data_IF_232732873821
#
_entry.id   IF_232732873821
#
_cell.length_a   1.000
_cell.length_b   1.000
_cell.length_c   1.000
_cell.angle_alpha   90.00
_cell.angle_beta   90.00
_cell.angle_gamma   90.00
#
_symmetry.space_group_name_H-M   'P 1'
#
loop_
_entity.id
_entity.type
_entity.pdbx_description
1 polymer ?
#
# COMPACT_ATOMS: atom_id res chain seq x y z
N UNK A 1 -3.27 2.12 -11.71
CA UNK A 1 -2.81 1.31 -10.34
C UNK A 1 -1.72 1.53 -10.44
N UNK A 2 -1.38 2.22 -8.62
CA UNK A 2 0.21 2.52 -7.93
C UNK A 2 0.24 1.56 -6.92
N UNK A 3 1.59 0.95 -7.37
CA UNK A 3 1.88 -0.21 -6.18
C UNK A 3 3.33 0.97 -5.65
N UNK A 4 3.41 0.72 -3.86
CA UNK A 4 4.46 1.29 -3.47
C UNK A 4 5.33 0.09 -3.04
N UNK A 5 6.46 -0.03 -3.25
CA UNK A 5 7.54 -1.14 -3.16
C UNK A 5 7.51 -1.38 -1.79
N UNK A 6 8.51 -2.51 -1.14
CA UNK A 6 9.08 -2.56 0.24
C UNK A 6 9.91 -1.48 0.43
N UNK A 7 11.38 -1.32 -0.53
CA UNK A 7 11.95 -0.70 -0.65
C UNK A 7 11.32 0.72 -0.74
N UNK A 8 11.00 0.86 -1.65
CA UNK A 8 10.32 3.18 -2.03
C UNK A 8 9.49 3.14 -0.31
N UNK A 9 8.55 1.95 0.39
CA UNK A 9 7.97 2.31 1.46
C UNK A 9 9.31 2.39 2.98
N UNK A 10 9.97 1.98 2.80
CA UNK A 10 11.12 2.22 3.66
C UNK A 10 11.70 3.57 3.53
N UNK A 11 12.14 3.43 2.37
CA UNK A 11 12.89 5.05 2.01
C UNK A 11 11.81 6.66 2.62
N UNK A 12 10.16 6.40 2.55
CA UNK A 12 9.39 7.15 2.65
C UNK A 12 8.99 7.13 4.00
N UNK A 13 9.08 6.05 4.77
CA UNK A 13 8.52 6.12 6.25
C UNK A 13 8.61 6.80 7.48
N UNK A 14 10.35 7.08 7.31
CA UNK A 14 10.33 8.43 8.18
C UNK A 14 9.52 9.90 7.95
N UNK A 15 9.21 9.91 7.52
CA UNK A 15 8.63 11.25 6.66
C UNK A 15 6.89 10.84 6.95
N UNK A 16 6.86 9.81 6.19
CA UNK A 16 5.16 9.41 6.06
C UNK A 16 4.83 8.15 6.65
N UNK A 17 3.74 8.78 7.58
CA UNK A 17 3.25 6.99 8.43
C UNK A 17 2.51 6.60 7.57
N UNK A 18 1.77 5.30 7.69
CA UNK A 18 1.22 4.80 7.26
C UNK A 18 -0.25 5.01 5.96
N UNK A 19 -1.21 5.88 7.30
CA UNK A 19 -2.05 6.63 6.94
C UNK A 19 -1.82 7.36 5.68
N UNK A 20 -0.82 8.50 5.83
CA UNK A 20 -0.28 9.49 4.99
C UNK A 20 0.04 9.17 3.80
N UNK A 21 0.72 7.75 3.30
CA UNK A 21 1.36 6.91 2.79
C UNK A 21 0.02 6.66 1.76
N UNK A 22 -1.07 6.13 2.44
CA UNK A 22 -2.22 5.40 1.40
C UNK A 22 -2.76 6.76 1.18
N UNK A 23 -3.32 7.62 1.45
CA UNK A 23 -3.63 9.11 1.71
C UNK A 23 -2.62 9.07 0.18
N UNK A 24 -1.38 9.64 0.24
CA UNK A 24 -0.80 9.93 -1.20
C UNK A 24 -1.38 9.13 -2.71
N UNK A 25 -0.94 8.06 -2.40
CA UNK A 25 -1.77 6.95 -3.07
C UNK A 25 -2.85 7.14 -3.53
N UNK A 26 -3.95 7.21 -2.68
CA UNK A 26 -5.16 7.17 -3.24
C UNK A 26 -5.56 8.65 -4.18
N UNK A 27 -5.01 9.67 -3.67
CA UNK A 27 -4.66 11.08 -4.50
C UNK A 27 -4.19 10.97 -5.70
N UNK A 28 -3.16 10.09 -5.64
CA UNK A 28 -2.82 9.89 -7.01
C UNK A 28 -2.92 9.50 -8.18
N UNK A 29 -3.79 8.05 -7.47
CA UNK A 29 -4.54 7.14 -7.99
C UNK A 29 -5.53 7.88 -9.14
N UNK A 30 -6.44 8.93 -8.36
CA UNK A 30 -7.66 9.09 -8.81
C UNK A 30 -7.30 10.02 -9.23
N UNK A 31 -6.57 11.05 -9.47
CA UNK A 31 -5.80 12.44 -10.05
C UNK A 31 -5.44 11.62 -11.63
N UNK A 32 -4.67 10.45 -11.60
CA UNK A 32 -4.07 9.65 -12.79
C UNK A 32 -5.47 9.18 -13.62
N UNK A 33 -6.41 8.48 -13.15
CA UNK A 33 -7.51 7.99 -13.11
C UNK A 33 -8.69 9.17 -14.01
N UNK A 34 -8.67 10.36 -13.43
CA UNK A 34 -9.92 11.09 -13.60
C UNK A 34 -8.68 12.12 -14.85
N UNK A 35 -7.35 12.08 -15.40
CA UNK A 35 -6.57 12.62 -16.60
C UNK A 35 -7.07 11.57 -17.76
N UNK A 36 -7.08 10.30 -17.21
CA UNK A 36 -6.98 8.96 -18.63
C UNK A 36 -8.31 8.99 -19.05
N UNK A 37 -9.59 9.23 -18.18
CA UNK A 37 -11.13 9.33 -18.87
C UNK A 37 -11.52 10.77 -18.95
N UNK A 38 -10.92 11.42 -19.18
CA UNK A 38 -11.05 12.94 -19.90
C UNK A 38 -11.10 12.84 -20.96
N UNK A 39 -12.61 13.24 -21.70
CA UNK A 39 -13.22 15.01 -20.74
C UNK A 39 -14.64 13.74 -20.23
N UNK A 40 -14.92 12.64 -19.80
CA UNK A 40 -15.85 12.31 -19.44
C UNK A 40 -15.37 12.33 -17.61
N UNK A 41 -16.30 12.39 -17.08
CA UNK A 41 -16.26 13.13 -15.21
C UNK A 41 -17.30 12.40 -14.92
N UNK A 42 -16.77 11.56 -13.93
CA UNK A 42 -17.82 10.45 -12.94
C UNK A 42 -18.78 11.50 -11.93
N UNK A 43 -19.85 11.01 -11.75
CA UNK A 43 -21.22 11.63 -10.78
C UNK A 43 -20.35 11.43 -9.78
N UNK A 44 -19.49 10.86 -9.00
CA UNK A 44 -19.08 10.29 -7.90
C UNK A 44 -17.62 10.07 -7.71
N UNK A 45 -17.08 10.00 -6.70
CA UNK A 45 -15.96 9.30 -6.13
C UNK A 45 -15.97 9.02 -5.21
N UNK A 46 -16.13 7.39 -4.75
CA UNK A 46 -16.10 7.23 -3.63
C UNK A 46 -15.25 6.01 -2.89
N UNK A 47 -14.48 6.18 -1.60
CA UNK A 47 -13.16 5.97 -1.27
C UNK A 47 -13.91 5.17 0.23
N UNK A 48 -13.34 4.15 -0.04
CA UNK A 48 -13.48 3.28 1.68
C UNK A 48 -12.72 3.77 2.14
N UNK A 49 -13.51 3.98 3.14
CA UNK A 49 -12.98 5.68 4.56
C UNK A 49 -12.00 4.05 5.62
N UNK A 50 -10.93 4.62 5.40
CA UNK A 50 -9.24 4.05 5.70
C UNK A 50 -8.81 4.88 7.56
N UNK A 51 -9.51 6.24 6.86
CA UNK A 51 -9.38 7.23 7.93
C UNK A 51 -10.12 8.51 7.96
N UNK A 52 -10.44 9.08 9.41
CA UNK A 52 -11.30 10.18 9.16
C UNK A 52 -11.23 11.04 7.77
N UNK A 53 -12.12 11.70 7.21
CA UNK A 53 -12.25 12.60 6.18
C UNK A 53 -11.59 13.49 6.07
N UNK A 54 -11.78 14.63 7.28
CA UNK A 54 -10.86 15.29 7.86
C UNK A 54 -9.03 15.54 7.91
N UNK A 55 -8.68 13.71 8.51
CA UNK A 55 -7.34 13.87 8.17
C UNK A 55 -7.03 13.32 6.67
N UNK A 56 -7.87 12.80 6.20
CA UNK A 56 -7.35 12.89 4.64
C UNK A 56 -7.22 14.00 3.70
N UNK A 57 -8.09 14.94 4.75
CA UNK A 57 -8.67 15.92 2.90
C UNK A 57 -7.00 17.19 3.93
N UNK A 58 -7.02 17.14 5.26
CA UNK A 58 -5.26 17.43 5.80
C UNK A 58 -3.99 17.34 4.92
N UNK A 59 -4.14 15.60 4.74
CA UNK A 59 -2.80 15.22 3.95
C UNK A 59 -2.67 14.81 2.87
N UNK A 60 -3.78 15.13 2.08
CA UNK A 60 -4.22 15.72 0.18
C UNK A 60 -3.91 16.86 0.17
N UNK A 61 -4.03 17.77 0.59
CA UNK A 61 -3.78 19.20 0.79
C UNK A 61 -1.84 19.47 0.63
N UNK A 62 -1.47 18.53 1.22
CA UNK A 62 0.13 18.93 1.25
C UNK A 62 0.72 17.64 -0.56
N UNK A 63 -0.19 17.07 -0.67
CA UNK A 63 0.18 16.73 -2.23
C UNK A 63 -0.26 17.55 -3.18
N UNK A 64 1.33 17.50 -4.56
CA UNK A 64 1.38 18.31 -5.93
C UNK A 64 -0.07 17.95 -6.56
N UNK A 65 -0.59 17.22 -6.67
CA UNK A 65 -1.81 16.85 -7.53
C UNK A 65 -3.17 17.11 -6.52
N UNK A 66 -4.19 18.04 -6.77
CA UNK A 66 -5.21 18.21 -6.24
C UNK A 66 -6.53 17.54 -6.87
N UNK A 67 -6.86 16.92 -6.19
CA UNK A 67 -8.48 16.90 -6.53
C UNK A 67 -9.34 17.45 -6.16
N UNK A 68 -9.98 17.98 -7.53
CA UNK A 68 -11.30 18.98 -7.17
C UNK A 68 -12.86 18.64 -7.17
N UNK A 69 -12.83 17.26 -7.74
CA UNK A 69 -13.86 16.51 -7.65
C UNK A 69 -14.30 16.66 -6.46
N UNK A 70 -15.73 16.12 -6.05
CA UNK A 70 -16.36 15.96 -4.73
C UNK A 70 -16.04 14.43 -4.41
N UNK A 71 -15.70 14.56 -3.45
CA UNK A 71 -14.79 12.86 -2.64
C UNK A 71 -15.96 12.50 -1.65
N UNK A 72 -16.70 11.12 -1.57
CA UNK A 72 -17.14 10.55 -0.59
C UNK A 72 -16.63 9.66 0.51
N UNK A 73 -16.73 9.53 1.03
CA UNK A 73 -15.71 8.53 2.56
C UNK A 73 -17.31 7.69 3.05
N UNK A 74 -17.28 6.50 3.07
CA UNK A 74 -18.05 5.56 3.65
C UNK A 74 -17.06 4.44 4.15
N UNK A 75 -17.61 3.33 5.61
CA UNK A 75 -17.22 2.39 5.93
C UNK A 75 -17.91 1.38 5.22
N UNK A 76 -17.26 -0.20 4.85
CA UNK A 76 -17.47 -1.36 3.45
C UNK A 76 -18.08 -0.33 2.31
N UNK A 77 -17.21 0.39 1.68
CA UNK A 77 -17.77 1.03 0.21
C UNK A 77 -18.41 -0.10 -0.73
N UNK A 78 -17.64 -1.26 -0.94
CA UNK A 78 -18.58 -2.31 -1.53
C UNK A 78 -19.23 -2.60 -1.06
N UNK A 79 -19.65 -2.33 -0.30
CA UNK A 79 -21.59 -2.32 -0.50
C UNK A 79 -22.37 -1.28 -1.11
N UNK A 80 -21.82 0.00 -1.37
CA UNK A 80 -22.54 1.00 -1.75
C UNK A 80 -22.24 1.32 -3.22
N UNK A 81 -21.07 0.45 -3.80
CA UNK A 81 -21.10 0.97 -5.05
C UNK A 81 -19.87 -0.44 -5.58
N UNK A 82 -19.87 -0.84 -6.71
CA UNK A 82 -19.99 -1.76 -7.61
C UNK A 82 -18.16 -1.10 -7.98
N UNK A 83 -17.82 -0.25 -8.60
CA UNK A 83 -16.92 0.32 -8.43
C UNK A 83 -15.50 0.50 -7.23
N UNK A 84 -15.65 0.05 -5.75
CA UNK A 84 -15.07 0.08 -4.55
C UNK A 84 -14.99 -1.68 -4.28
N UNK A 85 -15.72 -2.29 -5.04
CA UNK A 85 -15.43 -3.86 -4.97
C UNK A 85 -14.46 -4.21 -5.86
N UNK A 86 -14.62 -3.85 -7.05
CA UNK A 86 -13.50 -3.88 -8.51
C UNK A 86 -12.32 -3.04 -7.74
N UNK A 87 -11.98 -1.93 -7.22
CA UNK A 87 -11.17 -1.78 -6.93
C UNK A 87 -10.08 -2.35 -5.57
N UNK A 88 -11.49 -2.99 -4.98
CA UNK A 88 -10.43 -4.13 -4.02
C UNK A 88 -10.28 -5.32 -4.36
N UNK A 89 -10.64 -6.09 -5.52
CA UNK A 89 -10.62 -7.18 -6.31
C UNK A 89 -9.14 -7.14 -7.72
N UNK A 90 -8.84 -5.98 -8.12
CA UNK A 90 -8.02 -5.33 -8.64
C UNK A 90 -6.35 -5.15 -7.74
N UNK A 91 -6.81 -4.53 -6.66
CA UNK A 91 -5.31 -4.17 -5.52
C UNK A 91 -4.98 -5.16 -4.93
N UNK A 92 -5.82 -6.36 -4.81
CA UNK A 92 -5.50 -7.42 -4.31
C UNK A 92 -4.98 -8.56 -5.18
N UNK A 93 -5.41 -8.47 -6.71
CA UNK A 93 -4.44 -9.28 -7.59
C UNK A 93 -3.26 -8.99 -7.72
N UNK A 94 -3.63 -7.53 -7.85
CA UNK A 94 -2.04 -6.95 -8.07
C UNK A 94 -0.85 -7.51 -6.71
N UNK A 95 -1.29 -7.42 -5.73
CA UNK A 95 -0.67 -7.67 -4.22
C UNK A 95 -0.40 -9.17 -4.16
N UNK A 96 -1.23 -9.67 -4.94
CA UNK A 96 -0.60 -11.53 -4.91
C UNK A 96 0.48 -11.65 -6.21
N UNK A 97 0.18 -10.99 -6.98
CA UNK A 97 1.06 -11.00 -8.28
C UNK A 97 2.53 -10.45 -7.67
N UNK A 98 2.55 -9.04 -7.06
CA UNK A 98 3.50 -8.61 -6.83
C UNK A 98 4.40 -9.51 -5.71
N UNK A 99 3.69 -10.06 -4.84
CA UNK A 99 4.21 -11.04 -3.79
C UNK A 99 4.85 -12.44 -4.27
N UNK A 100 4.19 -12.90 -5.69
CA UNK A 100 4.45 -14.03 -6.37
C UNK A 100 6.15 -13.56 -7.21
N UNK A 101 6.10 -12.72 -7.79
CA UNK A 101 7.50 -11.41 -8.20
C UNK A 101 8.54 -12.44 -7.17
N UNK A 102 8.73 -11.37 -6.13
CA UNK A 102 9.52 -11.36 -5.53
C UNK A 102 9.80 -12.18 -4.63
N UNK A 103 8.37 -13.23 -4.25
CA UNK A 103 9.35 -14.53 -4.07
C UNK A 103 10.20 -15.35 -4.91
N UNK A 104 9.92 -15.06 -6.32
CA UNK A 104 10.21 -16.28 -7.21
C UNK A 104 11.86 -15.35 -7.76
N UNK A 105 12.04 -14.01 -7.62
CA UNK A 105 13.25 -13.09 -7.53
C UNK A 105 14.04 -13.45 -5.83
N UNK A 106 13.79 -13.92 -5.19
CA UNK A 106 14.06 -14.39 -4.12
C UNK A 106 14.72 -15.49 -3.46
N UNK A 107 14.07 -16.78 -4.51
CA UNK A 107 13.59 -17.82 -4.91
C UNK A 107 12.94 -18.41 -2.90
N UNK A 108 12.44 -17.65 -2.38
CA UNK A 108 12.09 -17.88 -0.91
C UNK A 108 10.46 -17.71 -1.51
N UNK A 109 9.63 -18.12 -0.86
CA UNK A 109 8.24 -17.92 -0.77
C UNK A 109 7.99 -17.17 0.52
N UNK A 110 7.07 -16.03 0.08
CA UNK A 110 6.86 -14.43 1.14
C UNK A 110 5.73 -14.63 1.65
N UNK A 111 5.40 -14.87 2.65
CA UNK A 111 4.22 -14.94 3.44
C UNK A 111 3.45 -13.82 3.50
N UNK A 112 1.93 -13.82 2.96
CA UNK A 112 1.27 -12.68 3.24
C UNK A 112 0.58 -12.54 4.83
N UNK A 113 1.58 -11.45 5.15
CA UNK A 113 1.12 -11.35 7.06
C UNK A 113 2.27 -10.84 7.92
N UNK A 114 1.87 -10.74 8.91
CA UNK A 114 3.31 -10.32 10.17
C UNK A 114 3.16 -11.07 11.35
N UNK A 115 2.50 -12.51 11.24
CA UNK A 115 2.48 -13.65 12.27
C UNK A 115 4.18 -14.41 12.36
N UNK A 116 4.31 -15.30 12.78
CA UNK A 116 5.42 -16.37 13.10
C UNK A 116 6.29 -17.06 11.98
N UNK A 117 5.15 -16.88 10.68
CA UNK A 117 6.28 -17.19 9.64
C UNK A 117 7.10 -16.41 8.89
N UNK A 118 6.51 -15.31 9.12
CA UNK A 118 7.08 -13.68 8.44
C UNK A 118 8.32 -13.48 9.74
N UNK A 119 8.73 -13.54 10.41
CA UNK A 119 9.51 -13.53 11.28
C UNK A 119 10.76 -14.84 11.01
N UNK A 120 10.56 -16.01 10.73
CA UNK A 120 11.02 -16.88 10.49
C UNK A 120 11.38 -16.80 9.14
N UNK A 121 10.96 -16.60 8.22
CA UNK A 121 10.96 -15.94 6.67
C UNK A 121 12.29 -14.71 6.56
N UNK A 122 11.63 -13.30 7.48
CA UNK A 122 12.87 -12.69 7.62
C UNK A 122 14.04 -12.76 7.85
N UNK A 123 13.95 -13.78 9.01
CA UNK A 123 15.19 -14.40 9.75
C UNK A 123 16.61 -14.89 8.56
N UNK A 124 15.65 -15.79 7.99
CA UNK A 124 16.30 -15.96 6.34
C UNK A 124 16.73 -15.58 5.70
N UNK A 125 15.92 -14.61 5.20
CA UNK A 125 16.25 -13.16 4.12
C UNK A 125 17.92 -12.49 4.94
N UNK A 126 17.94 -12.17 5.69
CA UNK A 126 18.76 -11.85 6.87
C UNK A 126 19.83 -12.99 7.26
N UNK A 127 19.88 -13.59 7.20
CA UNK A 127 21.09 -14.51 6.97
C UNK A 127 21.54 -14.19 5.45
N UNK A 128 20.67 -14.51 4.62
CA UNK A 128 21.26 -14.50 3.07
C UNK A 128 21.83 -13.17 2.86
N UNK A 129 20.96 -12.39 2.92
CA UNK A 129 21.87 -10.92 2.71
C UNK A 129 22.23 -9.52 3.25
N UNK A 130 21.31 -10.12 4.99
CA UNK A 130 21.31 -8.99 6.00
C UNK A 130 19.92 -7.67 5.89
N UNK A 131 20.05 -6.47 6.79
CA UNK A 131 19.33 -5.72 6.44
C UNK A 131 19.05 -5.00 5.31
N UNK A 132 19.78 -4.89 3.65
CA UNK A 132 20.01 -4.65 2.97
C UNK A 132 19.57 -5.23 2.21
N UNK A 133 19.35 -6.66 1.93
CA UNK A 133 18.03 -7.45 1.19
C UNK A 133 17.03 -7.35 1.78
N UNK A 134 16.64 -7.42 2.86
CA UNK A 134 15.54 -7.55 4.29
C UNK A 134 14.84 -6.32 3.50
N UNK A 135 15.20 -4.63 2.82
CA UNK A 135 14.58 -3.86 2.91
C UNK A 135 13.78 -3.83 1.85
N UNK A 136 14.08 -4.53 0.62
CA UNK A 136 13.58 -4.26 -0.73
C UNK A 136 12.30 -5.87 -0.37
N UNK A 137 12.09 -5.93 0.69
CA UNK A 137 11.11 -7.23 0.42
C UNK A 137 10.11 -7.01 1.69
N UNK A 138 10.33 -6.57 2.87
CA UNK A 138 9.76 -6.30 3.91
C UNK A 138 9.75 -4.92 4.63
N UNK A 139 8.53 -4.39 5.26
CA UNK A 139 8.62 -2.74 5.72
C UNK A 139 9.53 -2.82 7.25
N UNK A 140 10.70 -2.51 7.44
CA UNK A 140 11.61 -2.82 8.35
C UNK A 140 11.30 -1.80 9.72
N UNK A 141 10.15 -1.07 10.06
CA UNK A 141 9.85 -0.01 11.23
C UNK A 141 8.90 -1.51 11.57
N UNK A 142 8.41 -2.58 11.45
CA UNK A 142 7.56 -3.80 11.37
C UNK A 142 8.29 -4.29 12.71
N UNK A 143 7.89 -4.78 14.00
CA UNK A 143 8.10 -5.56 14.96
C UNK A 143 8.64 -7.04 14.65
N UNK A 144 8.67 -7.50 13.61
CA UNK A 144 8.99 -8.63 12.81
C UNK A 144 10.36 -8.45 12.64
N UNK A 145 11.10 -7.20 12.08
CA UNK A 145 12.20 -7.20 11.64
C UNK A 145 13.04 -7.60 13.11
N UNK A 146 13.26 -7.32 14.31
CA UNK A 146 13.33 -6.89 15.35
C UNK A 146 12.93 -8.61 16.64
N UNK A 147 11.90 -9.31 16.06
CA UNK A 147 11.82 -10.72 16.36
C UNK A 147 12.94 -11.60 15.39
N UNK A 148 12.62 -11.10 13.60
CA UNK A 148 13.68 -11.94 12.91
C UNK A 148 15.37 -11.59 13.21
N UNK A 149 15.46 -10.57 13.82
CA UNK A 149 17.02 -10.39 14.66
C UNK A 149 17.72 -11.48 15.47
N UNK A 150 16.60 -11.67 16.38
CA UNK A 150 16.82 -12.19 17.68
C UNK A 150 16.61 -13.89 17.45
N UNK A 151 16.14 -14.44 16.18
CA UNK A 151 16.51 -15.45 15.75
C UNK A 151 17.88 -16.13 14.97
N UNK A 152 18.30 -14.87 14.57
CA UNK A 152 19.11 -15.46 13.69
C UNK A 152 21.20 -15.62 14.54
#
# INVERSE_FOLDING_TARGET
MLVLTPKKYNEIQPEYNAVRMKVALHNQAIHLLLQKISPTKPEAILIDQFTPEANFKKYARLEKNKIQEKLYFVTKGEKYHLAVAAASIISRASFLEELDKASAELGITLPSGAGTKSDTVAATILKKGGLPLLANYAKLHFANTQKAQKLI
#
